data_IF_251811793472
#
_entry.id   IF_251811793472
#
_cell.length_a   1.000
_cell.length_b   1.000
_cell.length_c   1.000
_cell.angle_alpha   90.00
_cell.angle_beta   90.00
_cell.angle_gamma   90.00
#
_symmetry.space_group_name_H-M   'P 1'
#
loop_
_entity.id
_entity.type
_entity.pdbx_description
1 polymer ?
#
# COMPACT_ATOMS: atom_id res chain seq x y z
N UNK A 1 1.09 -2.64 16.21
CA UNK A 1 1.15 -3.70 15.12
C UNK A 1 2.18 -2.78 14.03
N UNK A 2 3.11 -3.03 13.74
CA UNK A 2 4.32 -2.69 13.19
C UNK A 2 4.13 -3.38 11.24
N UNK A 3 4.31 -2.55 10.58
CA UNK A 3 4.29 -3.18 9.16
C UNK A 3 5.81 -2.54 8.33
N UNK A 4 5.67 -3.29 6.88
CA UNK A 4 7.07 -3.16 6.11
C UNK A 4 6.49 -2.48 5.27
N UNK A 5 6.64 -1.53 4.68
CA UNK A 5 5.95 -0.48 3.43
C UNK A 5 7.17 -0.74 2.01
N UNK A 6 6.14 -1.36 1.20
CA UNK A 6 7.30 -1.45 0.05
C UNK A 6 6.48 -0.73 -1.53
N UNK A 7 6.85 -0.36 -2.07
CA UNK A 7 6.66 0.39 -3.43
C UNK A 7 6.54 -0.72 -4.06
N UNK A 8 5.45 -1.52 -5.19
CA UNK A 8 5.40 -1.97 -6.23
C UNK A 8 5.61 -1.54 -7.57
N UNK A 9 5.87 -2.50 -8.20
CA UNK A 9 6.33 -2.64 -9.70
C UNK A 9 5.36 -3.44 -10.22
N UNK A 10 4.25 -3.11 -11.10
CA UNK A 10 2.91 -3.98 -11.14
C UNK A 10 2.85 -3.67 -13.03
N UNK A 11 2.25 -4.66 -13.64
CA UNK A 11 1.98 -4.64 -14.44
C UNK A 11 0.68 -5.37 -14.74
N UNK A 12 -0.27 -5.04 -16.10
CA UNK A 12 -1.44 -5.49 -16.33
C UNK A 12 -1.08 -6.95 -17.65
N UNK A 13 -2.12 -8.20 -17.39
CA UNK A 13 -1.43 -9.43 -18.12
C UNK A 13 -2.52 -9.64 -19.04
N UNK A 14 -3.40 -8.47 -18.98
CA UNK A 14 -4.69 -9.04 -19.95
C UNK A 14 -6.30 -9.25 -18.72
N UNK A 15 -6.07 -9.66 -17.63
CA UNK A 15 -6.75 -9.86 -16.82
C UNK A 15 -6.83 -9.76 -15.35
N UNK A 16 -5.19 -9.65 -14.84
CA UNK A 16 -5.20 -9.31 -13.57
C UNK A 16 -4.26 -8.28 -13.68
N UNK A 17 -4.16 -7.41 -13.05
CA UNK A 17 -2.57 -6.95 -12.17
C UNK A 17 -1.81 -7.75 -11.39
N UNK A 18 -0.66 -8.05 -12.03
CA UNK A 18 0.80 -8.76 -11.15
C UNK A 18 1.73 -8.17 -11.31
N UNK A 19 2.38 -8.44 -9.99
CA UNK A 19 4.16 -7.68 -9.96
C UNK A 19 4.44 -9.00 -9.29
N UNK A 20 6.15 -9.00 -9.52
CA UNK A 20 7.27 -9.67 -9.10
C UNK A 20 7.85 -9.78 -8.22
N UNK A 21 8.12 -7.90 -8.02
CA UNK A 21 9.19 -7.06 -7.59
C UNK A 21 8.33 -6.14 -6.61
N UNK A 22 9.16 -5.85 -5.31
CA UNK A 22 8.74 -4.90 -4.56
C UNK A 22 9.60 -4.61 -3.48
N UNK A 23 9.79 -3.04 -3.63
CA UNK A 23 11.02 -2.62 -2.89
C UNK A 23 10.77 -1.92 -1.60
N UNK A 24 11.79 -2.25 -0.55
CA UNK A 24 11.34 -1.73 0.49
C UNK A 24 11.74 -0.07 0.48
N UNK A 25 10.45 0.73 0.88
CA UNK A 25 10.98 2.44 0.88
C UNK A 25 10.98 2.56 2.90
N UNK A 26 10.13 2.14 3.62
CA UNK A 26 10.25 2.03 5.00
C UNK A 26 9.19 1.39 5.63
N UNK A 27 9.13 1.72 7.27
CA UNK A 27 7.96 1.24 7.80
C UNK A 27 7.47 2.30 8.64
N UNK A 28 6.42 1.71 9.39
CA UNK A 28 5.18 2.47 10.59
C UNK A 28 4.86 1.07 11.62
N UNK A 29 4.81 2.07 12.46
CA UNK A 29 3.83 1.49 14.05
C UNK A 29 2.37 1.96 13.84
N UNK A 30 1.48 1.36 14.67
CA UNK A 30 0.03 1.51 14.75
C UNK A 30 -1.09 0.68 15.61
N UNK A 31 -1.69 1.25 15.89
CA UNK A 31 -2.86 0.69 16.89
C UNK A 31 -3.54 -0.02 15.68
N UNK A 32 -4.11 -1.03 16.09
CA UNK A 32 -5.27 -2.02 14.86
C UNK A 32 -5.62 -1.18 14.64
N UNK A 33 -7.08 -0.62 15.28
CA UNK A 33 -8.02 0.35 14.48
C UNK A 33 -7.79 1.91 13.69
N UNK A 34 -6.33 2.16 14.00
CA UNK A 34 -6.26 3.14 12.84
C UNK A 34 -5.04 2.35 11.64
N UNK A 35 -5.22 1.55 11.28
CA UNK A 35 -3.99 1.00 9.92
C UNK A 35 -3.98 1.90 9.29
N UNK A 36 -5.71 2.03 8.30
CA UNK A 36 -5.34 2.52 6.74
C UNK A 36 -5.02 4.12 7.10
N UNK A 37 -5.25 4.58 8.18
CA UNK A 37 -4.48 6.07 7.99
C UNK A 37 -3.52 6.43 8.60
N UNK A 38 -3.05 5.51 9.19
CA UNK A 38 -1.25 5.21 9.83
C UNK A 38 -0.36 5.22 8.72
N UNK A 39 -1.10 4.22 7.69
CA UNK A 39 -0.46 3.61 6.41
C UNK A 39 -0.04 4.60 5.29
N UNK A 40 -1.14 5.56 5.04
CA UNK A 40 -0.87 7.04 4.32
C UNK A 40 -0.54 7.84 5.00
N UNK A 41 -0.51 7.94 6.14
CA UNK A 41 0.59 9.11 6.84
C UNK A 41 2.08 8.51 6.83
N UNK A 42 2.37 7.37 6.74
CA UNK A 42 3.60 6.80 6.65
C UNK A 42 4.12 7.22 4.97
N UNK A 43 3.27 6.89 4.17
CA UNK A 43 3.33 7.39 2.83
C UNK A 43 3.71 8.75 2.90
N UNK A 44 2.83 9.70 3.37
CA UNK A 44 3.41 10.92 2.98
C UNK A 44 4.21 11.54 3.71
N UNK A 45 4.57 10.81 4.68
CA UNK A 45 6.19 11.54 5.42
C UNK A 45 7.23 10.59 4.39
N UNK A 46 6.84 9.69 3.97
CA UNK A 46 8.11 9.21 2.46
C UNK A 46 7.95 10.04 1.26
N UNK A 47 7.06 11.36 1.50
CA UNK A 47 7.37 12.29 -0.02
C UNK A 47 6.21 11.26 -0.87
N UNK A 48 5.39 10.38 -0.49
CA UNK A 48 4.50 10.16 -1.30
C UNK A 48 3.35 10.39 -1.63
N UNK A 49 2.65 11.39 -2.28
CA UNK A 49 1.58 12.16 -2.66
C UNK A 49 0.29 11.24 -3.42
N UNK A 50 -0.94 11.50 -2.55
CA UNK A 50 -1.84 11.14 -3.59
C UNK A 50 -2.88 12.10 -3.32
N UNK A 51 -3.62 12.50 -4.37
CA UNK A 51 -4.99 12.86 -4.79
C UNK A 51 -6.26 12.68 -4.22
N UNK A 52 -6.63 12.87 -3.45
CA UNK A 52 -8.24 12.11 -2.53
C UNK A 52 -9.21 11.71 -3.63
N UNK A 53 -9.63 10.84 -3.47
CA UNK A 53 -10.53 9.97 -4.43
C UNK A 53 -9.16 9.39 -5.22
N UNK A 54 -8.15 9.76 -5.47
CA UNK A 54 -7.39 8.87 -6.51
C UNK A 54 -7.00 7.45 -6.24
N UNK A 55 -6.75 7.47 -4.84
CA UNK A 55 -6.66 5.71 -4.50
C UNK A 55 -7.22 5.10 -3.66
N UNK A 56 -7.06 3.83 -3.08
CA UNK A 56 -7.84 3.05 -2.13
C UNK A 56 -7.38 2.36 -1.35
N UNK A 57 -7.84 2.22 -0.44
CA UNK A 57 -6.67 1.34 0.65
C UNK A 57 -7.85 0.07 0.93
N UNK A 58 -7.23 -1.25 0.58
CA UNK A 58 -7.84 -2.60 0.12
C UNK A 58 -6.88 -3.40 1.59
N UNK A 59 -7.67 -3.93 2.68
CA UNK A 59 -7.29 -4.42 3.55
C UNK A 59 -7.60 -5.95 2.93
N UNK A 60 -6.59 -7.01 2.61
CA UNK A 60 -6.81 -8.65 2.12
C UNK A 60 -7.30 -9.40 3.33
N UNK A 61 -6.80 -9.20 4.82
CA UNK A 61 -6.36 -9.78 5.92
C UNK A 61 -4.96 -10.40 6.13
N UNK A 62 -4.09 -10.12 5.79
CA UNK A 62 -2.55 -10.45 5.66
C UNK A 62 -2.04 -9.35 5.43
N UNK A 63 -2.10 -8.55 4.26
CA UNK A 63 -1.56 -7.13 4.55
C UNK A 63 -2.73 -5.90 3.65
N UNK A 64 -2.35 -4.83 4.02
CA UNK A 64 -2.88 -3.85 2.98
C UNK A 64 -2.03 -3.00 1.76
N UNK A 65 -3.04 -3.09 1.10
CA UNK A 65 -2.81 -2.16 -0.16
C UNK A 65 -3.31 -1.50 -0.88
N UNK A 66 -2.36 -0.28 -1.18
CA UNK A 66 -3.24 1.02 -1.52
C UNK A 66 -3.04 1.17 -3.39
N UNK A 67 -4.29 0.76 -4.35
CA UNK A 67 -4.62 0.96 -5.09
C UNK A 67 -4.92 2.00 -5.98
N UNK A 68 -4.61 2.26 -7.45
CA UNK A 68 -5.26 2.85 -8.27
C UNK A 68 -6.63 2.61 -8.15
N UNK A 69 -7.95 3.75 -7.86
CA UNK A 69 -9.01 4.27 -7.32
C UNK A 69 -9.76 3.11 -9.17
N UNK A 70 -9.13 4.27 -9.91
CA UNK A 70 -9.83 3.45 -11.31
C UNK A 70 -9.39 2.38 -11.97
N UNK A 71 -8.00 1.89 -11.85
CA UNK A 71 -7.34 0.91 -13.21
C UNK A 71 -7.67 -0.11 -11.76
N UNK A 72 -7.57 0.19 -10.55
CA UNK A 72 -7.50 -1.30 -9.72
C UNK A 72 -5.36 -1.54 -9.67
N UNK A 73 -4.82 -0.64 -10.29
CA UNK A 73 -3.58 -0.78 -10.18
C UNK A 73 -2.99 -0.62 -9.05
N UNK A 74 -2.36 -2.00 -8.23
CA UNK A 74 -1.53 -1.74 -6.66
C UNK A 74 -0.14 -1.24 -7.25
N UNK A 75 -0.21 -0.09 -6.17
CA UNK A 75 0.99 0.76 -5.85
C UNK A 75 2.07 0.54 -4.65
N UNK A 76 1.48 0.22 -3.75
CA UNK A 76 1.96 0.21 -2.42
C UNK A 76 1.23 -0.88 -1.26
N UNK A 77 2.53 -1.96 -0.83
CA UNK A 77 1.83 -2.96 0.22
C UNK A 77 2.13 -2.49 2.03
N UNK A 78 1.81 -2.29 2.51
CA UNK A 78 2.26 -2.76 4.30
C UNK A 78 2.15 -4.21 4.28
N UNK A 79 3.06 -4.78 4.66
CA UNK A 79 3.17 -5.62 5.21
C UNK A 79 3.36 -6.11 6.52
N UNK A 80 2.58 -7.13 7.91
CA UNK A 80 3.05 -7.10 8.89
C UNK A 80 3.99 -7.59 9.19
N UNK A 81 4.83 -6.64 10.25
CA UNK A 81 6.21 -7.40 11.00
C UNK A 81 6.10 -7.86 12.13
N UNK A 82 6.58 -8.93 12.35
CA UNK A 82 6.53 -9.47 13.59
C UNK A 82 7.54 -9.80 14.39
#
# INVERSE_FOLDING_TARGET
MKFEIRQIDAWFDGEAWTYNESFRIGEFSTRAENVKRAFCRALHGLGVVFYRGRVVVVDDGDCLEIQNRKSGEPLFVAIPMD
#
